data_IF_596315619153
#
_entry.id   IF_596315619153
#
_cell.length_a   1.000
_cell.length_b   1.000
_cell.length_c   1.000
_cell.angle_alpha   90.00
_cell.angle_beta   90.00
_cell.angle_gamma   90.00
#
_symmetry.space_group_name_H-M   'P 1'
#
loop_
_entity.id
_entity.type
_entity.pdbx_description
1 polymer ?
#
# COMPACT_ATOMS: atom_id res chain seq x y z
N UNK A 1 -2.76 24.03 0.92
CA UNK A 1 -1.51 23.92 0.84
C UNK A 1 -1.10 23.01 -0.22
N UNK A 2 0.15 23.85 -0.64
CA UNK A 2 0.72 23.50 -2.04
C UNK A 2 1.69 22.19 -1.80
N UNK A 3 2.06 20.98 -2.01
CA UNK A 3 3.19 20.40 -1.98
C UNK A 3 3.87 20.14 -3.03
N UNK A 4 4.81 19.72 -2.57
CA UNK A 4 6.32 19.65 -3.76
C UNK A 4 5.53 18.20 -4.16
N UNK A 5 5.80 17.21 -3.53
CA UNK A 5 5.67 15.82 -3.68
C UNK A 5 3.84 15.38 -2.75
N UNK A 6 3.40 14.51 -3.48
CA UNK A 6 2.34 13.98 -2.32
C UNK A 6 2.58 12.33 -3.28
N UNK A 7 2.60 11.50 -2.20
CA UNK A 7 2.60 10.08 -2.94
C UNK A 7 1.39 9.43 -2.39
N UNK A 8 0.56 8.70 -3.67
CA UNK A 8 -1.01 8.05 -2.65
C UNK A 8 -0.96 6.52 -2.93
N UNK A 9 -0.76 5.83 -1.21
CA UNK A 9 -1.04 4.77 -1.02
C UNK A 9 0.69 4.44 -0.11
N UNK A 10 -0.11 3.94 1.13
CA UNK A 10 0.47 3.23 2.54
C UNK A 10 1.31 1.89 2.31
N UNK A 11 0.89 1.79 0.97
CA UNK A 11 1.47 0.29 1.59
C UNK A 11 3.42 0.03 1.12
N UNK A 12 4.16 -1.13 0.81
CA UNK A 12 5.52 -1.17 0.54
C UNK A 12 6.11 -0.20 -0.46
N UNK A 13 4.98 -0.28 -1.32
CA UNK A 13 5.84 0.95 -2.54
C UNK A 13 5.34 2.32 -2.33
N UNK A 14 4.65 3.10 -1.48
CA UNK A 14 4.28 3.87 -0.86
C UNK A 14 5.06 4.37 0.24
N UNK A 15 5.47 3.98 1.14
CA UNK A 15 6.46 3.95 2.03
C UNK A 15 7.89 4.20 1.57
N UNK A 16 8.45 2.81 0.57
CA UNK A 16 9.49 3.31 0.14
C UNK A 16 9.69 4.16 -0.53
N UNK A 17 8.73 4.45 -1.23
CA UNK A 17 8.86 5.96 -2.39
C UNK A 17 8.95 7.30 -1.68
N UNK A 18 8.39 6.92 -0.23
CA UNK A 18 8.20 8.72 0.87
C UNK A 18 9.46 8.24 1.59
N UNK A 19 10.23 7.34 1.72
CA UNK A 19 11.61 7.65 2.85
C UNK A 19 12.44 7.74 1.74
N UNK A 20 12.49 7.80 0.40
CA UNK A 20 13.85 8.13 -0.52
C UNK A 20 13.57 9.75 -0.80
N UNK A 21 11.80 9.86 -1.27
CA UNK A 21 12.04 11.13 -1.17
C UNK A 21 12.23 12.00 -0.27
N UNK A 22 11.73 11.52 1.08
CA UNK A 22 12.70 12.01 2.12
C UNK A 22 14.04 11.97 2.22
N UNK A 23 14.92 11.26 2.04
CA UNK A 23 16.17 11.28 2.36
C UNK A 23 16.74 11.86 0.82
N UNK A 24 16.16 12.17 0.09
CA UNK A 24 16.52 13.34 -1.31
C UNK A 24 15.77 14.53 -0.63
N UNK A 25 15.63 15.35 0.20
CA UNK A 25 14.86 16.47 0.68
C UNK A 25 13.55 16.92 -0.04
N UNK A 26 12.80 15.93 -0.96
CA UNK A 26 11.62 16.38 -1.58
C UNK A 26 10.28 17.03 -0.65
N UNK A 27 10.38 16.40 0.79
CA UNK A 27 9.10 16.73 1.86
C UNK A 27 7.92 16.40 1.56
N UNK A 28 7.98 14.84 0.64
CA UNK A 28 7.16 14.13 0.90
C UNK A 28 5.69 14.26 1.85
N UNK A 29 4.46 14.43 0.88
CA UNK A 29 3.26 13.93 1.38
C UNK A 29 3.17 13.09 1.36
N UNK A 30 2.72 11.66 2.26
CA UNK A 30 1.70 10.54 1.83
C UNK A 30 0.45 10.58 2.09
N UNK A 31 -0.35 9.77 1.39
CA UNK A 31 -1.88 10.05 1.38
C UNK A 31 -2.38 8.47 1.75
N UNK A 32 -2.36 8.22 2.97
CA UNK A 32 -2.62 6.58 3.05
C UNK A 32 -3.48 5.66 2.35
N UNK A 33 -4.74 6.25 1.78
CA UNK A 33 -5.90 5.46 1.53
C UNK A 33 -6.84 4.94 2.73
N UNK A 34 -7.92 4.28 2.30
CA UNK A 34 -8.50 3.17 3.10
C UNK A 34 -8.17 2.76 4.00
N UNK A 35 -7.16 1.14 3.04
CA UNK A 35 -6.93 0.91 4.05
C UNK A 35 -5.10 1.35 4.24
N UNK A 36 -4.30 1.53 5.64
CA UNK A 36 -3.29 2.11 6.20
C UNK A 36 -2.49 0.56 6.11
N UNK A 37 -1.35 0.45 5.47
CA UNK A 37 -0.61 -0.31 5.16
C UNK A 37 -0.82 -1.38 4.35
N UNK A 38 -1.98 -1.41 3.75
CA UNK A 38 -2.42 -1.56 1.96
C UNK A 38 -2.63 -3.34 2.85
N UNK A 39 -2.38 -4.02 1.55
CA UNK A 39 -2.70 -5.55 1.68
C UNK A 39 -1.62 -6.72 2.24
N UNK A 40 -0.82 -6.21 2.76
CA UNK A 40 0.22 -6.99 3.44
C UNK A 40 -0.34 -6.80 5.46
N UNK A 41 -1.25 -5.96 5.78
CA UNK A 41 -2.13 -5.74 7.20
C UNK A 41 -2.71 -6.82 7.23
N UNK A 42 -3.09 -7.40 6.48
CA UNK A 42 -4.14 -8.94 6.09
C UNK A 42 -3.67 -10.81 5.73
N UNK A 43 -2.30 -9.99 5.62
CA UNK A 43 -1.39 -11.48 5.09
C UNK A 43 -0.78 -11.62 6.63
N UNK A 44 -0.81 -13.21 6.47
CA UNK A 44 -0.16 -13.76 7.87
C UNK A 44 1.71 -13.31 7.35
N UNK A 45 2.21 -14.87 7.20
CA UNK A 45 3.59 -15.17 6.90
C UNK A 45 3.67 -14.16 5.55
N UNK A 46 5.27 -13.39 5.54
CA UNK A 46 5.92 -12.68 4.32
C UNK A 46 7.00 -13.77 3.94
N UNK A 47 7.11 -14.20 3.22
CA UNK A 47 8.17 -14.82 2.93
C UNK A 47 9.88 -14.52 1.68
N UNK A 48 8.68 -13.45 1.05
CA UNK A 48 9.19 -13.36 -0.23
C UNK A 48 9.60 -11.61 -0.59
N UNK A 49 9.85 -10.80 1.05
CA UNK A 49 10.46 -9.66 1.27
C UNK A 49 11.74 -9.91 1.58
N UNK A 50 13.05 -9.27 0.68
CA UNK A 50 14.11 -9.16 0.67
C UNK A 50 14.90 -8.81 2.08
N UNK A 51 15.27 -9.58 2.88
CA UNK A 51 16.75 -9.02 4.18
C UNK A 51 15.38 -9.20 4.95
N UNK A 52 14.49 -10.11 5.24
CA UNK A 52 13.99 -10.51 6.27
C UNK A 52 13.17 -12.03 6.00
N UNK A 53 13.80 -12.86 6.97
CA UNK A 53 13.16 -14.27 6.11
C UNK A 53 12.68 -15.18 7.25
N UNK A 54 12.66 -14.79 8.71
CA UNK A 54 12.13 -15.09 10.11
C UNK A 54 10.84 -14.96 10.32
N UNK A 55 9.90 -15.48 10.17
CA UNK A 55 8.60 -14.97 11.07
C UNK A 55 8.05 -14.22 10.80
N UNK A 56 8.38 -13.62 9.35
CA UNK A 56 8.06 -12.28 9.17
C UNK A 56 6.28 -12.15 9.43
N UNK A 57 5.76 -11.74 10.04
CA UNK A 57 4.40 -10.95 9.52
C UNK A 57 4.10 -9.81 8.44
N UNK A 58 3.13 -9.88 7.77
CA UNK A 58 2.53 -8.54 7.27
C UNK A 58 2.41 -6.97 8.06
N UNK A 59 1.36 -7.65 9.17
CA UNK A 59 1.45 -6.38 9.89
C UNK A 59 2.66 -5.65 10.43
N UNK A 60 3.38 -7.09 10.95
CA UNK A 60 4.84 -6.10 11.36
C UNK A 60 6.14 -5.23 10.84
N UNK A 61 5.74 -5.93 9.27
CA UNK A 61 6.57 -5.36 8.24
C UNK A 61 5.53 -3.84 8.13
N UNK A 62 4.74 -3.86 7.99
CA UNK A 62 3.88 -2.32 7.60
C UNK A 62 4.34 -1.47 9.02
N UNK A 63 3.97 -1.91 9.74
CA UNK A 63 4.28 -0.93 10.92
C UNK A 63 5.55 -0.56 11.35
N UNK A 64 6.71 -1.52 10.80
CA UNK A 64 8.40 -1.05 10.76
C UNK A 64 8.73 -0.27 9.68
N UNK A 65 7.72 -0.11 7.79
CA UNK A 65 8.25 0.91 7.22
C UNK A 65 7.15 2.23 7.77
N UNK A 66 5.91 1.97 8.43
CA UNK A 66 5.60 3.18 8.79
C UNK A 66 6.44 4.08 9.52
N UNK A 67 6.74 3.23 10.71
CA UNK A 67 7.66 3.62 11.49
C UNK A 67 9.16 4.40 10.73
N UNK A 68 9.94 3.43 9.69
CA UNK A 68 11.11 3.80 9.17
C UNK A 68 10.47 5.37 8.46
N UNK A 69 9.37 6.23 7.81
CA UNK A 69 9.02 6.70 6.82
C UNK A 69 8.98 8.10 7.67
N UNK A 70 8.47 7.78 9.14
CA UNK A 70 8.31 8.59 10.18
C UNK A 70 9.73 9.39 11.05
N UNK A 71 10.51 7.83 10.89
CA UNK A 71 12.09 8.83 11.37
C UNK A 71 12.57 9.99 10.45
N UNK A 72 12.26 10.04 8.82
CA UNK A 72 12.36 10.73 8.17
C UNK A 72 11.28 12.05 7.79
N UNK A 73 10.94 11.97 8.75
CA UNK A 73 9.64 13.36 9.38
C UNK A 73 8.55 13.11 7.61
N UNK A 74 8.31 11.91 7.17
CA UNK A 74 7.30 12.08 6.09
C UNK A 74 5.79 12.18 6.65
N UNK A 75 5.40 13.62 6.11
CA UNK A 75 4.09 13.96 6.55
C UNK A 75 2.98 12.98 6.11
N UNK A 76 2.16 12.25 6.82
CA UNK A 76 1.43 11.29 6.81
C UNK A 76 -0.06 11.59 7.17
N UNK A 77 -1.37 11.81 6.28
CA UNK A 77 -2.45 12.31 6.15
C UNK A 77 -2.77 11.14 5.80
N UNK A 78 -4.37 10.99 6.75
CA UNK A 78 -5.27 9.98 6.44
C UNK A 78 -6.40 10.30 5.57
N UNK A 79 -6.54 10.06 4.39
CA UNK A 79 -7.28 10.71 3.10
C UNK A 79 -7.64 9.11 2.21
N UNK A 80 -8.41 9.13 1.21
CA UNK A 80 -8.67 9.27 0.17
C UNK A 80 -8.82 9.76 -0.76
N UNK A 81 -8.13 9.92 -1.56
CA UNK A 81 -8.18 10.36 -2.98
C UNK A 81 -9.20 9.85 -4.29
N UNK A 82 -10.54 10.60 -4.27
CA UNK A 82 -11.07 10.31 -5.21
C UNK A 82 -10.43 10.15 -6.81
N UNK A 83 -10.26 11.58 -6.92
CA UNK A 83 -10.13 11.80 -8.55
C UNK A 83 -8.69 12.88 -8.37
N UNK A 84 -7.91 12.92 -9.29
CA UNK A 84 -6.74 13.60 -9.75
C UNK A 84 -7.19 14.33 -10.95
N UNK A 85 -7.01 15.59 -10.75
CA UNK A 85 -6.94 16.68 -12.09
C UNK A 85 -5.27 16.97 -12.53
N UNK A 86 -4.91 15.82 -13.97
CA UNK A 86 -3.67 16.12 -14.24
C UNK A 86 -3.73 17.01 -15.77
N UNK A 87 -5.07 18.06 -15.56
CA UNK A 87 -4.90 19.01 -17.00
C UNK A 87 -3.77 20.29 -16.23
N UNK A 88 -3.84 20.33 -15.02
CA UNK A 88 -3.52 21.42 -14.17
C UNK A 88 -2.42 21.54 -13.82
N UNK A 89 -1.30 22.95 -13.44
CA UNK A 89 -0.56 23.12 -12.82
C UNK A 89 -0.62 23.96 -11.41
N UNK A 90 -0.62 23.64 -10.22
CA UNK A 90 -0.11 22.14 -9.66
C UNK A 90 -1.50 21.19 -9.57
N UNK A 91 -1.09 19.80 -10.10
CA UNK A 91 -2.32 19.08 -10.00
C UNK A 91 -3.05 19.25 -9.10
N UNK A 92 -3.90 18.93 -9.03
CA UNK A 92 -5.74 18.96 -8.06
C UNK A 92 -6.00 17.88 -7.64
N UNK A 93 -5.99 17.13 -6.55
CA UNK A 93 -6.62 15.79 -6.09
C UNK A 93 -7.40 16.36 -4.70
N UNK A 94 -8.94 15.42 -5.52
CA UNK A 94 -10.13 15.67 -4.67
C UNK A 94 -9.87 14.35 -4.13
N UNK A 95 -9.40 15.03 -2.68
CA UNK A 95 -9.44 13.71 -1.17
C UNK A 95 -11.35 13.63 -0.91
N UNK A 96 -11.55 12.61 0.15
CA UNK A 96 -12.61 12.69 1.05
C UNK A 96 -13.07 13.70 1.80
N UNK A 97 -11.80 14.10 2.46
CA UNK A 97 -11.80 15.19 3.51
C UNK A 97 -11.78 16.44 3.05
N UNK A 98 -10.79 16.40 2.07
CA UNK A 98 -10.27 17.93 1.84
C UNK A 98 -9.60 17.83 0.51
N UNK A 99 -8.97 18.76 -0.33
CA UNK A 99 -8.39 18.83 -1.49
C UNK A 99 -7.48 18.87 -0.92
N UNK A 100 -5.80 18.83 -1.93
CA UNK A 100 -4.73 19.15 -2.11
C UNK A 100 -4.08 19.46 -3.68
N UNK A 101 -2.96 20.29 -3.57
CA UNK A 101 -2.55 20.61 -5.16
C UNK A 101 -1.36 20.39 -4.82
N UNK A 102 -0.25 19.79 -5.67
CA UNK A 102 0.36 18.96 -6.07
C UNK A 102 2.17 18.94 -7.36
N UNK A 103 2.78 19.50 -6.72
CA UNK A 103 4.27 19.55 -7.98
C UNK A 103 3.93 18.70 -8.64
N UNK A 104 4.09 17.36 -8.11
CA UNK A 104 4.66 15.81 -8.84
C UNK A 104 3.38 15.00 -7.63
N UNK A 105 3.37 13.83 -8.42
CA UNK A 105 2.62 12.77 -7.87
C UNK A 105 3.23 11.47 -8.35
N UNK A 106 3.31 10.81 -6.83
CA UNK A 106 3.83 9.01 -6.86
C UNK A 106 2.30 8.58 -6.58
N UNK A 107 1.89 7.36 -7.75
CA UNK A 107 0.75 6.57 -7.08
C UNK A 107 1.26 5.37 -7.27
N UNK A 108 1.09 4.70 -5.84
CA UNK A 108 1.31 3.62 -5.09
C UNK A 108 0.12 3.18 -4.59
N UNK A 109 -0.75 2.78 -5.35
CA UNK A 109 -1.94 2.76 -4.93
C UNK A 109 -2.44 1.30 -4.46
N UNK A 110 -1.23 0.44 -5.09
CA UNK A 110 -1.46 -0.91 -5.34
C UNK A 110 -2.67 -1.68 -6.03
N UNK A 111 -3.34 -2.60 -5.81
CA UNK A 111 -4.51 -3.69 -6.46
C UNK A 111 -5.26 -4.39 -5.22
N UNK A 112 -6.67 -4.28 -5.43
CA UNK A 112 -7.27 -5.53 -4.95
C UNK A 112 -7.72 -6.76 -5.91
N UNK A 113 -7.75 -7.90 -4.87
CA UNK A 113 -8.17 -9.13 -5.45
C UNK A 113 -9.71 -8.80 -5.93
N UNK A 114 -9.98 -9.40 -7.50
CA UNK A 114 -11.23 -9.75 -7.80
C UNK A 114 -11.40 -10.81 -7.83
N UNK A 115 -13.05 -11.09 -6.99
CA UNK A 115 -13.12 -12.48 -6.96
C UNK A 115 -14.54 -12.57 -7.36
N UNK A 116 -15.16 -13.83 -7.42
CA UNK A 116 -16.37 -14.33 -8.12
C UNK A 116 -17.40 -14.01 -7.48
N UNK A 117 -17.58 -13.35 -6.39
CA UNK A 117 -18.64 -12.92 -5.01
C UNK A 117 -19.40 -13.90 -4.68
N UNK A 118 -18.70 -15.46 -4.57
CA UNK A 118 -19.98 -15.75 -4.16
C UNK A 118 -19.46 -16.45 -2.33
N UNK A 119 -20.13 -16.82 -1.62
CA UNK A 119 -20.31 -17.01 0.05
C UNK A 119 -19.63 -17.59 0.26
N UNK A 120 -18.93 -19.18 -0.27
CA UNK A 120 -17.84 -19.81 -0.60
C UNK A 120 -16.27 -19.28 -0.67
N UNK A 121 -16.02 -18.35 -1.01
CA UNK A 121 -14.70 -17.94 -1.21
C UNK A 121 -14.41 -17.10 0.37
N UNK A 122 -15.33 -16.23 0.46
CA UNK A 122 -15.00 -15.85 1.79
C UNK A 122 -15.07 -17.18 2.91
N UNK A 123 -15.72 -17.90 2.84
CA UNK A 123 -16.18 -18.77 3.97
C UNK A 123 -14.81 -19.60 3.87
N UNK A 124 -13.87 -19.80 2.38
CA UNK A 124 -12.50 -20.42 2.66
C UNK A 124 -11.57 -19.60 2.11
N UNK A 125 -11.20 -18.34 2.24
CA UNK A 125 -10.43 -17.22 1.76
C UNK A 125 -9.66 -17.44 2.76
N UNK A 126 -7.80 -18.10 2.81
CA UNK A 126 -6.73 -18.53 3.56
C UNK A 126 -7.08 -19.85 4.05
N UNK A 127 -8.09 -20.73 3.42
CA UNK A 127 -8.62 -22.04 3.66
C UNK A 127 -8.38 -22.97 2.26
N UNK A 128 -7.96 -22.48 1.36
CA UNK A 128 -7.63 -23.18 0.28
C UNK A 128 -8.91 -22.31 -1.29
N UNK A 129 -9.30 -21.16 -1.25
CA UNK A 129 -9.40 -19.72 -1.99
C UNK A 129 -8.41 -18.83 -1.81
N UNK A 130 -7.50 -18.83 -2.73
CA UNK A 130 -6.47 -17.73 -2.79
C UNK A 130 -6.99 -17.01 -3.91
N UNK A 131 -6.90 -15.08 -4.31
CA UNK A 131 -6.26 -15.64 -5.53
C UNK A 131 -5.43 -14.65 -5.64
N UNK A 132 -3.91 -15.24 -5.44
CA UNK A 132 -2.55 -14.90 -5.31
C UNK A 132 -1.83 -16.10 -5.55
N UNK A 133 -1.50 -16.81 -6.64
CA UNK A 133 -0.87 -18.21 -6.86
C UNK A 133 0.48 -18.14 -6.39
N UNK A 134 1.54 -16.89 -6.61
CA UNK A 134 2.31 -16.37 -6.40
C UNK A 134 2.78 -16.45 -4.22
N UNK A 135 1.74 -15.97 -4.01
CA UNK A 135 1.65 -15.92 -1.98
C UNK A 135 1.16 -16.73 -1.82
N UNK A 136 0.13 -18.02 -2.06
CA UNK A 136 -0.40 -19.39 -1.34
C UNK A 136 0.09 -20.51 -1.88
N UNK A 137 -0.01 -20.12 -3.57
CA UNK A 137 0.64 -21.58 -3.92
C UNK A 137 1.83 -22.39 -3.18
N UNK A 138 2.72 -22.27 -2.78
CA UNK A 138 3.62 -22.54 -1.77
C UNK A 138 2.89 -23.58 -1.03
N UNK A 139 2.18 -22.97 -0.28
CA UNK A 139 1.52 -23.86 0.89
C UNK A 139 0.54 -25.10 0.21
N UNK A 140 0.32 -25.26 -0.82
CA UNK A 140 -0.38 -26.28 -1.33
C UNK A 140 0.50 -27.01 -2.52
N UNK A 141 1.44 -27.08 -2.15
CA UNK A 141 2.15 -27.99 -3.08
C UNK A 141 2.33 -29.51 -3.09
N UNK A 142 2.14 -29.80 -4.18
CA UNK A 142 1.51 -31.99 -4.27
C UNK A 142 0.54 -31.70 -4.27
N UNK A 143 -0.52 -31.02 -4.22
CA UNK A 143 -2.17 -31.14 -3.76
C UNK A 143 -2.42 -30.39 -5.63
N UNK A 144 -4.04 -31.05 -5.07
CA UNK A 144 -4.65 -31.12 -6.66
C UNK A 144 -4.97 -29.50 -6.37
N UNK A 145 -4.89 -28.67 -7.73
CA UNK A 145 -5.54 -27.04 -7.86
C UNK A 145 -5.95 -27.11 -8.81
N UNK A 146 -7.79 -26.15 -8.58
CA UNK A 146 -8.11 -25.63 -9.51
C UNK A 146 -7.77 -24.13 -9.97
#
# INVERSE_FOLDING_TARGET
>A
MEHQLIILGSGPAGYTSAIYAARANLKPTLITGLEVGGQLTTTTEVENWPGDFEDLQGPDLMVRMKKHAEKYNVNIIHDHIKSVDFATKPLTLKGQKESYQSQSLIIATGASAKYLGLESEKAFLGKGVSACATCDGFFYKDQELA
#
